data_IF_559194606816
#
_entry.id   IF_559194606816
#
_cell.length_a   1.000
_cell.length_b   1.000
_cell.length_c   1.000
_cell.angle_alpha   90.00
_cell.angle_beta   90.00
_cell.angle_gamma   90.00
#
_symmetry.space_group_name_H-M   'P 1'
#
loop_
_entity.id
_entity.type
_entity.pdbx_description
1 polymer ?
#
# COMPACT_ATOMS: atom_id res chain seq x y z
N UNK A 1 -1.98 2.34 -10.67
CA UNK A 1 -0.61 1.90 -9.53
C UNK A 1 -0.78 2.91 -8.22
N UNK A 2 -1.55 2.20 -7.08
CA UNK A 2 -2.05 2.60 -6.26
C UNK A 2 -0.62 3.21 -5.70
N UNK A 3 -0.81 4.52 -4.56
CA UNK A 3 0.11 5.97 -4.21
C UNK A 3 0.43 6.73 -5.16
N UNK A 4 -0.46 7.93 -4.65
CA UNK A 4 -0.16 9.36 -5.15
C UNK A 4 -1.83 10.24 -4.98
N UNK A 5 -2.89 9.17 -6.12
CA UNK A 5 -3.72 10.11 -6.28
C UNK A 5 -4.97 9.42 -5.26
N UNK A 6 -6.19 10.29 -4.79
CA UNK A 6 -7.19 10.36 -4.07
C UNK A 6 -8.34 8.92 -4.31
N UNK A 7 -7.91 7.39 -5.00
CA UNK A 7 -8.65 6.72 -5.01
C UNK A 7 -7.82 5.54 -4.24
N UNK A 8 -8.32 5.07 -3.41
CA UNK A 8 -8.19 3.73 -3.18
C UNK A 8 -8.59 3.01 -3.87
N UNK A 9 -7.68 1.51 -4.48
CA UNK A 9 -8.47 0.69 -5.56
C UNK A 9 -9.99 0.13 -4.52
N UNK A 10 -10.42 -0.42 -5.13
CA UNK A 10 -11.88 -0.79 -4.93
C UNK A 10 -11.78 -1.84 -3.95
N UNK A 11 -11.01 -2.70 -3.83
CA UNK A 11 -10.54 -3.97 -2.93
C UNK A 11 -10.60 -3.34 -1.24
N UNK A 12 -9.95 -1.87 -1.56
CA UNK A 12 -9.81 -1.37 -0.27
C UNK A 12 -11.63 -1.26 0.66
N UNK A 13 -12.60 -1.36 -0.18
CA UNK A 13 -13.99 -0.86 0.15
C UNK A 13 -14.18 -2.15 1.42
N UNK A 14 -13.50 -3.34 1.13
CA UNK A 14 -13.79 -4.79 2.06
C UNK A 14 -13.02 -4.50 3.28
N UNK A 15 -12.31 -3.32 3.62
CA UNK A 15 -12.28 -3.44 5.09
C UNK A 15 -13.16 -2.28 5.88
N UNK A 16 -13.07 -2.46 6.97
CA UNK A 16 -14.16 -1.80 7.95
C UNK A 16 -12.84 -0.36 8.28
N UNK A 17 -11.10 -0.96 8.24
CA UNK A 17 -10.89 0.34 8.89
C UNK A 17 -8.97 0.05 7.60
N UNK A 18 -8.99 0.92 7.51
CA UNK A 18 -7.17 1.08 6.35
C UNK A 18 -6.39 2.05 6.87
N UNK A 19 -5.04 2.19 6.97
CA UNK A 19 -4.18 2.94 7.63
C UNK A 19 -2.74 3.05 6.79
N UNK A 20 -2.37 3.98 5.88
CA UNK A 20 -0.64 3.46 5.83
C UNK A 20 -0.05 3.76 6.95
N UNK A 21 1.12 2.32 7.51
CA UNK A 21 1.61 2.44 8.56
C UNK A 21 2.85 2.42 8.00
N UNK A 22 3.35 2.10 6.70
CA UNK A 22 4.76 1.46 6.48
C UNK A 22 4.79 2.20 4.72
N UNK A 23 6.21 2.88 4.90
CA UNK A 23 6.61 3.43 3.48
C UNK A 23 7.59 3.24 2.60
N UNK A 24 8.57 2.37 2.15
CA UNK A 24 9.75 2.30 1.34
C UNK A 24 9.80 3.38 0.15
N UNK A 25 10.54 4.11 -0.10
CA UNK A 25 10.75 5.19 -1.23
C UNK A 25 12.36 4.79 -1.77
N UNK A 26 12.34 4.78 -2.89
CA UNK A 26 13.53 4.88 -3.69
C UNK A 26 13.92 5.75 -4.79
N UNK A 27 14.39 6.12 -5.30
CA UNK A 27 14.72 7.06 -5.70
C UNK A 27 14.62 8.58 -5.91
N UNK A 28 14.49 8.45 -4.26
CA UNK A 28 13.94 10.33 -3.60
C UNK A 28 15.15 11.19 -4.27
N UNK A 29 15.04 11.99 -5.24
CA UNK A 29 15.78 12.88 -5.37
C UNK A 29 15.60 14.17 -4.07
N UNK A 30 17.16 14.40 -3.69
CA UNK A 30 16.93 15.49 -2.66
C UNK A 30 17.57 16.96 -3.30
N UNK A 31 18.33 16.12 -4.52
CA UNK A 31 19.56 17.33 -5.12
C UNK A 31 19.90 16.70 -6.54
N UNK A 32 20.12 17.79 -7.18
CA UNK A 32 20.53 17.18 -8.41
C UNK A 32 22.08 15.70 -8.31
N UNK A 33 22.50 16.21 -7.48
CA UNK A 33 23.18 14.84 -7.54
C UNK A 33 23.41 13.99 -5.81
N UNK A 34 22.58 14.34 -5.58
CA UNK A 34 21.90 13.10 -4.21
C UNK A 34 20.25 12.27 -4.41
N UNK A 35 20.64 11.34 -4.83
CA UNK A 35 19.23 10.07 -4.42
C UNK A 35 19.70 9.57 -3.28
N UNK A 36 18.29 9.34 -2.65
CA UNK A 36 18.36 8.36 -1.92
C UNK A 36 17.44 7.52 -1.47
N UNK A 37 17.44 6.54 -0.74
CA UNK A 37 16.00 5.96 -0.22
C UNK A 37 15.68 6.69 1.20
N UNK A 38 14.23 6.23 1.65
CA UNK A 38 13.68 6.81 2.67
C UNK A 38 12.50 5.61 3.36
N UNK A 39 12.72 5.11 4.25
CA UNK A 39 11.99 4.65 5.16
C UNK A 39 11.18 4.99 6.16
N UNK A 40 9.82 4.69 5.92
CA UNK A 40 8.89 5.56 6.61
C UNK A 40 7.97 4.34 8.08
N UNK A 41 8.05 4.39 9.18
CA UNK A 41 6.82 4.03 9.56
C UNK A 41 5.97 4.26 10.37
N UNK A 42 4.92 4.59 10.84
CA UNK A 42 3.94 4.84 12.19
C UNK A 42 3.02 4.15 12.24
N UNK A 43 2.64 4.71 13.80
CA UNK A 43 1.85 4.03 14.54
C UNK A 43 0.36 4.39 14.33
N UNK A 44 0.33 6.08 13.70
CA UNK A 44 -0.92 6.86 13.50
C UNK A 44 -1.42 6.90 12.41
N UNK A 45 -0.32 6.14 11.67
CA UNK A 45 -0.60 6.37 9.98
C UNK A 45 -0.03 7.50 9.44
N UNK A 46 0.24 7.13 8.34
CA UNK A 46 1.41 8.15 7.26
C UNK A 46 0.62 9.04 6.39
N UNK A 47 -0.05 10.27 6.50
CA UNK A 47 -0.50 11.01 5.80
C UNK A 47 0.93 11.70 4.78
N UNK A 48 0.86 11.09 3.55
CA UNK A 48 1.90 11.03 3.11
C UNK A 48 1.71 12.89 2.08
N UNK A 49 0.83 13.34 1.89
CA UNK A 49 0.41 14.62 1.78
C UNK A 49 1.44 15.67 2.35
N UNK A 50 0.61 15.34 3.62
CA UNK A 50 1.24 16.38 4.58
C UNK A 50 2.93 16.27 4.50
N UNK A 51 3.60 15.54 4.31
CA UNK A 51 5.22 15.16 4.46
C UNK A 51 5.52 15.51 2.79
N UNK A 52 5.35 15.33 2.20
CA UNK A 52 5.84 15.80 0.56
C UNK A 52 4.97 16.72 0.01
N UNK A 53 3.87 17.09 0.09
CA UNK A 53 3.54 18.64 -0.78
C UNK A 53 4.73 19.46 -0.50
N UNK A 54 5.67 19.20 0.52
CA UNK A 54 6.13 20.52 1.06
C UNK A 54 7.58 20.72 0.39
N UNK A 55 7.79 19.04 -0.37
CA UNK A 55 9.23 19.20 -0.78
C UNK A 55 9.20 19.08 -2.29
N UNK A 56 8.44 18.32 -3.16
CA UNK A 56 8.44 18.48 -4.42
C UNK A 56 9.23 17.54 -5.05
N UNK A 57 9.44 16.54 -4.34
CA UNK A 57 10.28 15.18 -4.88
C UNK A 57 9.94 14.55 -5.44
N UNK A 58 10.61 13.84 -6.53
CA UNK A 58 10.69 13.04 -7.43
C UNK A 58 10.50 11.28 -6.40
N UNK A 59 10.00 10.87 -6.37
CA UNK A 59 10.12 9.29 -5.63
C UNK A 59 9.32 8.10 -6.43
N UNK A 60 9.83 6.62 -6.37
CA UNK A 60 8.92 5.56 -6.68
C UNK A 60 9.19 5.20 -5.58
N UNK A 61 7.56 4.41 -5.11
CA UNK A 61 7.02 3.86 -4.27
C UNK A 61 7.57 2.63 -4.09
N UNK A 62 8.52 1.62 -3.88
CA UNK A 62 9.26 0.53 -3.34
C UNK A 62 8.23 -0.43 -2.78
N UNK A 63 7.72 -0.12 -1.35
CA UNK A 63 6.60 -0.79 -0.85
C UNK A 63 6.03 -0.09 0.23
N UNK A 64 4.36 -0.96 0.25
CA UNK A 64 3.89 0.30 1.31
C UNK A 64 2.96 -0.81 1.80
N UNK A 65 2.98 -0.74 3.33
CA UNK A 65 2.17 -1.40 3.96
C UNK A 65 1.02 -0.67 5.04
N UNK A 66 -0.13 -1.39 4.78
CA UNK A 66 -1.34 -0.93 5.68
C UNK A 66 -1.49 -1.66 6.46
N UNK A 67 -2.04 -1.05 7.19
CA UNK A 67 -2.66 -1.61 8.62
C UNK A 67 -4.17 -1.69 8.17
N UNK A 68 -4.67 -2.95 8.36
CA UNK A 68 -6.40 -3.03 8.00
C UNK A 68 -6.99 -3.93 8.97
N UNK A 69 -8.50 -3.78 9.28
CA UNK A 69 -9.23 -4.31 9.85
C UNK A 69 -9.98 -4.86 8.99
N UNK A 70 -10.65 -6.25 9.08
CA UNK A 70 -12.12 -6.82 8.22
C UNK A 70 -12.46 -7.86 8.79
N UNK A 71 -14.07 -7.56 9.15
CA UNK A 71 -14.44 -8.38 10.18
C UNK A 71 -14.00 -9.01 11.22
N UNK A 72 -13.77 -7.56 12.01
CA UNK A 72 -13.19 -7.47 13.80
C UNK A 72 -11.38 -7.80 13.96
N UNK A 73 -10.72 -8.99 12.58
CA UNK A 73 -9.85 -9.05 12.27
C UNK A 73 -8.69 -8.01 11.76
N UNK A 74 -7.55 -7.87 12.94
CA UNK A 74 -6.53 -6.67 12.60
C UNK A 74 -5.33 -7.22 11.78
N UNK A 75 -4.67 -6.76 11.37
CA UNK A 75 -3.52 -7.11 10.42
C UNK A 75 -2.97 -6.21 9.11
N UNK A 76 -1.58 -6.66 8.84
CA UNK A 76 -1.23 -6.35 7.62
C UNK A 76 -1.16 -6.45 6.15
N UNK A 77 -1.32 -5.32 5.42
CA UNK A 77 -0.90 -5.93 3.69
C UNK A 77 0.05 -4.98 3.26
N UNK A 78 1.15 -5.85 2.65
CA UNK A 78 2.02 -5.32 2.37
C UNK A 78 2.30 -4.99 0.65
N UNK A 79 2.34 -4.32 -0.32
CA UNK A 79 2.55 -4.03 -1.77
C UNK A 79 4.11 -3.21 -2.07
N UNK A 80 4.52 -4.56 -3.07
CA UNK A 80 5.61 -4.01 -3.60
C UNK A 80 5.74 -3.68 -4.75
N UNK A 81 6.37 -2.96 -5.43
CA UNK A 81 6.79 -2.84 -6.67
C UNK A 81 6.69 -3.40 -7.78
N UNK A 82 7.23 -4.50 -7.01
CA UNK A 82 7.44 -5.83 -7.89
C UNK A 82 6.10 -6.92 -7.64
N UNK A 83 5.23 -6.85 -7.45
CA UNK A 83 3.81 -7.08 -7.58
C UNK A 83 3.93 -8.25 -5.92
N UNK A 84 4.59 -8.41 -5.46
CA UNK A 84 4.62 -8.88 -3.80
C UNK A 84 3.45 -8.66 -2.91
N UNK A 85 2.85 -9.27 -2.57
CA UNK A 85 2.05 -9.14 -1.63
C UNK A 85 2.24 -10.02 -0.32
N UNK A 86 2.51 -9.26 0.77
CA UNK A 86 2.24 -9.96 1.87
C UNK A 86 1.34 -9.35 2.82
N UNK A 87 0.69 -10.63 3.83
CA UNK A 87 -0.51 -10.90 4.49
C UNK A 87 -0.50 -11.36 5.33
N UNK A 88 -0.59 -10.37 6.80
CA UNK A 88 -0.54 -11.26 8.38
C UNK A 88 -1.71 -12.48 8.11
N UNK A 89 -1.30 -13.30 8.32
CA UNK A 89 -1.45 -15.06 8.73
C UNK A 89 -3.19 -14.73 9.15
N UNK A 90 -3.69 -14.40 9.89
CA UNK A 90 -5.54 -14.08 10.56
C UNK A 90 -5.65 -13.35 9.52
N UNK A 91 -5.29 -12.90 8.37
CA UNK A 91 -6.03 -11.99 7.25
C UNK A 91 -6.42 -12.77 6.01
N UNK A 92 -5.04 -14.09 5.81
CA UNK A 92 -4.68 -14.23 4.67
C UNK A 92 -6.16 -15.48 4.16
N UNK A 93 -6.84 -15.82 4.87
CA UNK A 93 -7.84 -16.62 4.74
C UNK A 93 -8.69 -15.87 3.43
N UNK A 94 -9.53 -14.67 4.51
CA UNK A 94 -9.78 -13.70 3.89
C UNK A 94 -9.64 -12.62 2.30
N UNK A 95 -8.50 -12.63 2.77
CA UNK A 95 -7.58 -12.42 1.38
C UNK A 95 -7.33 -13.21 0.03
N UNK A 96 -7.44 -14.42 0.03
CA UNK A 96 -7.57 -15.58 -0.60
C UNK A 96 -8.86 -15.87 -1.24
N UNK A 97 -10.23 -16.08 -0.16
CA UNK A 97 -11.35 -15.39 -0.69
C UNK A 97 -12.04 -14.19 -1.79
N UNK A 98 -10.63 -13.27 -1.86
CA UNK A 98 -10.60 -12.16 -2.74
C UNK A 98 -9.96 -12.44 -3.89
N UNK A 99 -8.98 -12.86 -3.78
CA UNK A 99 -8.27 -13.02 -5.25
C UNK A 99 -8.44 -14.12 -5.93
N UNK A 100 -9.85 -15.30 -5.37
CA UNK A 100 -10.28 -16.50 -6.07
C UNK A 100 -11.32 -15.22 -6.60
N UNK A 101 -11.95 -14.54 -6.34
CA UNK A 101 -13.32 -13.88 -6.79
C UNK A 101 -12.25 -12.92 -7.91
N UNK A 102 -11.09 -12.06 -8.00
CA UNK A 102 -10.63 -11.06 -8.47
C UNK A 102 -10.25 -12.42 -9.68
N UNK A 103 -9.76 -13.45 -9.76
CA UNK A 103 -8.80 -14.43 -10.61
C UNK A 103 -10.56 -14.76 -12.15
N UNK A 104 -11.56 -15.20 -11.31
CA UNK A 104 -12.59 -15.56 -11.98
C UNK A 104 -13.14 -14.01 -12.70
N UNK A 105 -13.46 -13.08 -12.13
CA UNK A 105 -13.40 -11.90 -13.17
C UNK A 105 -12.62 -11.81 -14.36
N UNK A 106 -11.19 -11.93 -14.08
CA UNK A 106 -10.44 -11.84 -15.16
C UNK A 106 -10.71 -12.87 -15.80
N UNK A 107 -10.86 -14.37 -15.90
CA UNK A 107 -11.26 -15.42 -16.64
C UNK A 107 -12.28 -15.07 -17.10
N UNK A 108 -13.58 -14.70 -16.97
CA UNK A 108 -14.96 -14.33 -17.15
C UNK A 108 -14.93 -12.75 -18.46
N UNK A 109 -13.85 -11.93 -18.37
CA UNK A 109 -13.71 -10.86 -19.42
C UNK A 109 -12.86 -11.01 -20.51
N UNK A 110 -12.74 -12.71 -20.83
CA UNK A 110 -11.92 -13.28 -22.24
C UNK A 110 -13.10 -13.97 -22.55
#
# INVERSE_FOLDING_TARGET
MVFGDSTTPPFFDKFDQIRLVGLKLINVVFDRHVVGRVELASKEGIDLKAIWETTGKTYVVDTATYEVTARMIKGQLSFSKGGLVKVTDRLAPQFLDFFEGAIEEIAESR
#
